data_IF_549856747546
#
_entry.id   IF_549856747546
#
_cell.length_a   1.000
_cell.length_b   1.000
_cell.length_c   1.000
_cell.angle_alpha   90.00
_cell.angle_beta   90.00
_cell.angle_gamma   90.00
#
_symmetry.space_group_name_H-M   'P 1'
#
loop_
_entity.id
_entity.type
_entity.pdbx_description
1 polymer ?
#
# COMPACT_ATOMS: atom_id res chain seq x y z
N UNK A 1 35.05 -29.70 -8.09
CA UNK A 1 33.57 -28.60 -7.42
C UNK A 1 33.74 -27.37 -6.87
N UNK A 2 33.40 -26.45 -8.44
CA UNK A 2 33.42 -25.07 -8.81
C UNK A 2 32.84 -24.94 -9.99
N UNK A 3 31.53 -25.62 -10.72
CA UNK A 3 30.76 -25.36 -11.60
C UNK A 3 29.24 -25.21 -11.34
N UNK A 4 28.73 -25.29 -9.69
CA UNK A 4 27.33 -25.35 -9.53
C UNK A 4 26.77 -24.25 -9.15
N UNK A 5 27.73 -22.65 -8.65
CA UNK A 5 27.09 -21.99 -8.54
C UNK A 5 26.65 -20.93 -9.65
N UNK A 6 27.20 -21.01 -10.50
CA UNK A 6 26.45 -20.43 -12.00
C UNK A 6 25.06 -20.60 -12.22
N UNK A 7 24.78 -21.90 -12.20
CA UNK A 7 23.10 -22.50 -12.12
C UNK A 7 22.10 -21.99 -11.54
N UNK A 8 22.38 -21.69 -10.01
CA UNK A 8 21.91 -21.13 -9.28
C UNK A 8 20.74 -19.82 -9.43
N UNK A 9 21.84 -18.90 -10.27
CA UNK A 9 21.63 -17.56 -10.11
C UNK A 9 20.65 -17.29 -11.29
N UNK A 10 20.14 -18.53 -12.34
CA UNK A 10 19.27 -18.42 -13.02
C UNK A 10 17.46 -18.51 -13.08
N UNK A 11 17.61 -18.99 -11.65
CA UNK A 11 16.32 -19.04 -11.00
C UNK A 11 15.89 -18.06 -10.01
N UNK A 12 15.87 -16.71 -10.31
CA UNK A 12 15.51 -15.57 -9.44
C UNK A 12 15.05 -14.47 -10.67
N UNK A 13 13.67 -14.38 -10.43
CA UNK A 13 13.06 -13.28 -11.11
C UNK A 13 13.84 -11.96 -11.41
N UNK A 14 14.39 -11.65 -12.64
CA UNK A 14 15.27 -10.52 -12.55
C UNK A 14 14.67 -8.98 -12.01
N UNK A 15 12.92 -9.35 -11.06
CA UNK A 15 12.70 -8.68 -10.42
C UNK A 15 13.58 -7.91 -9.03
N UNK A 16 14.13 -9.25 -8.71
CA UNK A 16 14.97 -9.14 -7.39
C UNK A 16 15.92 -8.47 -7.46
N UNK A 17 16.68 -7.91 -8.18
CA UNK A 17 18.26 -7.70 -8.39
C UNK A 17 18.66 -6.58 -8.70
N UNK A 18 17.21 -5.78 -8.59
CA UNK A 18 17.61 -3.69 -8.29
C UNK A 18 16.22 -3.54 -8.16
N UNK A 19 16.84 -3.19 -6.57
CA UNK A 19 15.73 -2.01 -5.87
C UNK A 19 15.14 -1.29 -6.52
N UNK A 20 13.76 -0.91 -6.77
CA UNK A 20 13.10 0.55 -7.07
C UNK A 20 13.67 1.70 -6.84
N UNK A 21 13.75 2.73 -7.24
CA UNK A 21 14.59 3.72 -6.91
C UNK A 21 13.04 4.62 -6.22
N UNK A 22 13.75 5.23 -4.97
CA UNK A 22 13.18 5.68 -3.80
C UNK A 22 12.18 6.77 -3.79
N UNK A 23 10.57 6.63 -3.44
CA UNK A 23 9.57 7.53 -3.58
C UNK A 23 10.27 8.82 -3.78
N UNK A 24 11.05 9.55 -2.60
CA UNK A 24 11.51 10.78 -2.43
C UNK A 24 12.35 11.14 -3.91
N UNK A 25 13.30 10.00 -4.37
CA UNK A 25 14.32 10.45 -5.62
C UNK A 25 12.91 10.57 -6.48
N UNK A 26 12.16 9.76 -6.79
CA UNK A 26 11.14 9.70 -7.85
C UNK A 26 10.18 10.95 -7.60
N UNK A 27 10.16 11.37 -7.04
CA UNK A 27 8.87 12.68 -6.52
C UNK A 27 9.74 13.67 -6.90
N UNK A 28 11.38 14.35 -6.62
CA UNK A 28 12.42 15.14 -7.29
C UNK A 28 12.36 15.20 -8.03
N UNK A 29 12.40 14.07 -8.84
CA UNK A 29 12.82 14.02 -10.55
C UNK A 29 11.42 14.58 -11.32
N UNK A 30 10.33 14.12 -10.88
CA UNK A 30 8.92 14.49 -11.74
C UNK A 30 8.83 15.75 -11.15
N UNK A 31 9.23 16.32 -9.92
CA UNK A 31 8.68 18.01 -9.52
C UNK A 31 9.64 18.79 -10.65
N UNK A 32 10.87 18.49 -10.74
CA UNK A 32 11.85 19.20 -11.48
C UNK A 32 11.45 18.83 -12.95
N UNK A 33 11.61 17.76 -13.30
CA UNK A 33 10.76 17.48 -15.04
C UNK A 33 9.48 18.19 -15.58
N UNK A 34 8.21 18.20 -14.46
CA UNK A 34 7.13 18.77 -14.23
C UNK A 34 7.39 20.40 -14.43
N UNK A 35 8.32 21.23 -13.61
CA UNK A 35 8.56 22.21 -13.81
C UNK A 35 8.91 22.52 -15.34
N UNK A 36 10.49 22.07 -15.70
CA UNK A 36 10.69 22.53 -16.88
C UNK A 36 9.95 22.14 -18.28
N UNK A 37 9.24 21.27 -18.04
CA UNK A 37 8.42 20.36 -19.02
C UNK A 37 7.26 22.26 -19.28
N UNK A 38 6.31 22.54 -18.15
CA UNK A 38 5.60 23.25 -17.84
C UNK A 38 6.19 25.04 -18.10
N UNK A 39 7.65 24.94 -18.13
CA UNK A 39 8.38 26.08 -18.34
C UNK A 39 8.60 26.02 -19.84
N UNK A 40 8.52 25.09 -20.74
CA UNK A 40 8.47 24.92 -22.02
C UNK A 40 9.71 24.60 -22.76
N UNK A 41 10.76 23.64 -22.01
CA UNK A 41 11.68 23.51 -22.11
C UNK A 41 11.32 21.83 -22.71
N UNK A 42 12.22 21.72 -24.16
CA UNK A 42 12.05 20.21 -24.66
C UNK A 42 12.70 19.31 -23.56
N UNK A 43 11.96 18.12 -23.63
CA UNK A 43 12.13 16.60 -22.96
C UNK A 43 13.88 16.12 -22.40
N UNK A 44 14.39 16.45 -23.87
CA UNK A 44 15.70 16.05 -23.69
C UNK A 44 16.73 17.16 -22.99
N UNK A 45 16.24 18.49 -22.96
CA UNK A 45 16.82 19.38 -22.26
C UNK A 45 16.34 19.51 -21.34
N UNK A 46 15.48 18.84 -20.81
CA UNK A 46 14.89 18.79 -19.79
C UNK A 46 15.45 17.65 -18.74
N UNK A 47 15.83 16.82 -19.41
CA UNK A 47 16.59 15.33 -18.55
C UNK A 47 17.79 15.75 -18.38
N UNK A 48 18.69 16.91 -19.40
CA UNK A 48 19.82 17.03 -19.00
C UNK A 48 19.85 17.96 -17.95
N UNK A 49 19.01 18.88 -17.76
CA UNK A 49 19.24 19.55 -16.87
C UNK A 49 18.78 19.13 -15.32
N UNK A 50 17.69 17.69 -14.94
CA UNK A 50 17.76 17.45 -14.05
C UNK A 50 19.25 16.41 -14.17
N UNK A 51 20.22 15.93 -14.56
CA UNK A 51 21.71 15.74 -14.82
C UNK A 51 22.57 16.18 -14.04
N UNK A 52 22.09 17.58 -14.17
CA UNK A 52 23.44 17.92 -12.95
C UNK A 52 23.28 18.03 -11.79
N UNK A 53 22.33 17.08 -11.03
CA UNK A 53 21.90 17.03 -10.02
C UNK A 53 23.06 15.62 -9.63
N UNK A 54 23.60 15.17 -8.59
CA UNK A 54 24.49 13.89 -8.91
C UNK A 54 23.74 12.94 -8.46
N UNK A 55 22.53 13.10 -7.61
CA UNK A 55 21.55 12.48 -7.05
C UNK A 55 20.25 11.46 -8.15
N UNK A 56 20.41 12.54 -9.79
CA UNK A 56 19.56 12.10 -10.30
C UNK A 56 19.95 11.83 -11.56
N UNK A 57 21.07 12.23 -11.94
CA UNK A 57 22.55 12.30 -12.96
C UNK A 57 21.93 10.47 -13.51
N UNK A 58 22.27 9.74 -12.98
CA UNK A 58 22.18 8.43 -13.33
C UNK A 58 20.96 7.78 -13.75
N UNK A 59 19.69 8.40 -13.38
CA UNK A 59 18.19 8.10 -13.85
C UNK A 59 18.22 8.70 -14.68
N UNK A 60 18.45 9.79 -15.03
CA UNK A 60 18.50 10.59 -16.20
C UNK A 60 19.02 10.45 -17.31
N UNK A 61 19.88 10.38 -17.51
CA UNK A 61 21.17 9.51 -18.28
C UNK A 61 20.60 8.28 -18.69
N UNK A 62 19.65 6.93 -18.17
CA UNK A 62 19.57 6.06 -18.50
C UNK A 62 17.68 6.60 -18.82
N UNK A 63 16.96 7.58 -18.71
CA UNK A 63 16.10 7.36 -19.70
C UNK A 63 16.10 8.32 -20.71
N UNK A 64 17.17 9.38 -20.45
CA UNK A 64 17.74 9.99 -22.00
C UNK A 64 18.52 9.02 -22.88
N UNK A 65 19.02 8.11 -22.66
CA UNK A 65 19.74 7.08 -23.25
C UNK A 65 18.28 5.99 -24.22
N UNK A 66 17.43 6.10 -23.25
CA UNK A 66 16.28 4.75 -23.83
C UNK A 66 15.48 5.78 -24.55
N UNK A 67 15.29 7.04 -24.55
CA UNK A 67 14.10 8.27 -25.52
C UNK A 67 15.49 8.26 -26.31
N UNK A 68 16.43 8.40 -26.91
CA UNK A 68 17.69 8.52 -27.71
C UNK A 68 17.54 6.86 -28.98
N UNK A 69 17.47 6.14 -27.95
CA UNK A 69 17.33 5.02 -29.23
C UNK A 69 15.59 4.39 -29.28
N UNK A 70 14.92 5.36 -29.30
CA UNK A 70 13.54 5.25 -29.68
C UNK A 70 12.77 4.44 -29.03
N UNK A 71 12.65 4.48 -27.84
CA UNK A 71 11.80 3.62 -26.97
C UNK A 71 11.10 4.63 -26.12
N UNK A 72 9.60 4.05 -26.03
CA UNK A 72 8.51 5.22 -25.47
C UNK A 72 8.40 5.22 -24.19
N UNK A 73 8.42 6.56 -23.47
CA UNK A 73 8.42 7.33 -22.04
C UNK A 73 8.20 6.36 -20.85
N UNK A 74 7.32 5.83 -21.26
CA UNK A 74 6.51 4.44 -20.07
C UNK A 74 7.61 3.67 -19.95
N UNK A 75 8.52 3.27 -20.98
CA UNK A 75 9.34 2.05 -20.64
C UNK A 75 10.88 3.06 -20.50
N UNK A 76 11.04 3.89 -20.74
CA UNK A 76 11.99 4.36 -20.36
C UNK A 76 11.98 5.00 -18.85
N UNK A 77 11.14 5.19 -18.28
CA UNK A 77 10.95 5.55 -17.00
C UNK A 77 10.88 3.90 -16.19
N UNK A 78 10.40 3.00 -16.42
CA UNK A 78 10.08 1.42 -16.10
C UNK A 78 11.44 0.94 -16.02
N UNK A 79 12.42 1.25 -17.02
CA UNK A 79 13.94 0.81 -17.19
C UNK A 79 14.80 1.38 -15.82
N UNK A 80 14.68 2.81 -15.85
CA UNK A 80 14.82 3.70 -14.77
C UNK A 80 14.39 3.71 -13.42
N UNK A 81 13.25 2.04 -13.13
CA UNK A 81 12.82 1.77 -12.06
C UNK A 81 11.60 2.54 -11.18
N UNK A 82 11.27 3.19 -12.24
CA UNK A 82 10.21 3.74 -11.45
C UNK A 82 8.86 3.18 -11.04
N UNK A 83 8.34 3.55 -10.29
CA UNK A 83 7.07 2.63 -9.53
C UNK A 83 6.20 2.17 -11.06
N UNK A 84 5.28 0.82 -11.15
CA UNK A 84 4.35 0.80 -11.63
C UNK A 84 3.26 1.39 -11.63
N UNK A 85 3.05 3.01 -10.56
CA UNK A 85 1.76 3.06 -11.31
C UNK A 85 1.92 4.65 -12.10
N UNK A 86 3.55 5.06 -11.71
CA UNK A 86 3.92 5.80 -12.91
C UNK A 86 4.49 5.63 -14.28
N UNK A 87 4.53 4.47 -14.31
CA UNK A 87 5.16 3.99 -15.55
C UNK A 87 3.96 3.72 -16.39
N UNK A 88 2.43 3.09 -15.52
CA UNK A 88 1.06 3.00 -15.84
C UNK A 88 0.61 3.99 -16.53
N UNK A 89 0.57 5.36 -15.67
CA UNK A 89 0.27 6.82 -16.53
C UNK A 89 0.90 7.10 -17.75
N UNK A 90 2.19 7.15 -17.84
CA UNK A 90 3.10 7.33 -18.69
C UNK A 90 2.77 7.11 -19.74
N UNK A 91 2.27 4.93 -19.90
CA UNK A 91 1.66 4.93 -21.48
C UNK A 91 0.41 4.83 -21.59
N UNK A 92 -0.76 5.45 -20.92
CA UNK A 92 -1.99 6.28 -21.10
C UNK A 92 -1.50 7.53 -21.66
N UNK A 93 -0.55 8.46 -21.44
CA UNK A 93 -0.36 9.84 -21.71
C UNK A 93 0.39 9.45 -22.68
N UNK A 94 1.36 8.23 -23.05
CA UNK A 94 1.40 8.43 -24.72
C UNK A 94 0.58 8.27 -25.74
N UNK A 95 -1.07 7.80 -25.60
CA UNK A 95 -2.04 7.30 -26.34
C UNK A 95 -2.38 8.90 -26.33
N UNK A 96 -2.63 9.85 -25.25
CA UNK A 96 -3.09 10.91 -25.23
C UNK A 96 -2.75 12.48 -25.40
N UNK A 97 -1.01 12.25 -25.71
CA UNK A 97 -0.10 13.13 -25.90
C UNK A 97 0.15 14.54 -24.87
N UNK A 98 -0.48 13.60 -23.39
CA UNK A 98 -0.77 14.81 -22.56
C UNK A 98 -0.09 14.74 -21.44
N UNK A 99 1.66 14.93 -21.63
CA UNK A 99 2.69 14.06 -20.68
C UNK A 99 2.81 15.38 -19.77
N UNK A 100 2.47 16.46 -19.82
CA UNK A 100 3.36 17.90 -19.18
C UNK A 100 2.06 17.24 -17.96
N UNK A 101 0.79 17.36 -17.97
CA UNK A 101 -0.29 17.07 -17.26
C UNK A 101 -0.36 15.72 -16.58
N UNK A 102 0.28 14.45 -16.93
CA UNK A 102 0.40 13.23 -16.32
C UNK A 102 1.78 13.12 -15.50
N UNK A 103 2.72 13.91 -15.85
CA UNK A 103 4.00 14.19 -15.03
C UNK A 103 3.39 15.05 -13.09
N UNK A 104 2.61 16.13 -14.17
CA UNK A 104 2.01 16.40 -12.60
C UNK A 104 1.46 16.21 -11.94
N UNK A 105 0.61 15.25 -12.54
CA UNK A 105 -0.41 14.23 -11.78
C UNK A 105 0.58 13.13 -10.85
N UNK A 106 1.41 12.25 -11.76
CA UNK A 106 2.48 11.19 -10.61
C UNK A 106 3.40 12.35 -10.02
N UNK A 107 3.25 13.22 -9.97
CA UNK A 107 4.37 14.05 -8.71
C UNK A 107 3.57 14.60 -7.41
N UNK A 108 2.13 14.93 -7.65
CA UNK A 108 1.29 15.10 -6.54
C UNK A 108 0.88 13.75 -5.98
N UNK A 109 0.54 12.37 -6.87
CA UNK A 109 0.12 11.44 -6.28
C UNK A 109 1.37 10.78 -5.27
N UNK A 110 2.90 10.83 -5.69
CA UNK A 110 3.56 10.55 -4.91
C UNK A 110 4.04 11.14 -3.61
N UNK A 111 3.77 12.81 -3.53
CA UNK A 111 3.80 13.65 -2.95
C UNK A 111 2.72 13.68 -1.29
N UNK A 112 1.46 12.81 -1.95
CA UNK A 112 0.45 12.63 -0.69
C UNK A 112 0.72 11.25 -0.92
N UNK A 113 1.23 10.42 -1.50
CA UNK A 113 1.70 9.34 -0.49
C UNK A 113 3.16 9.17 0.33
N UNK A 114 3.78 10.30 0.29
CA UNK A 114 4.86 10.43 0.92
C UNK A 114 3.99 11.37 2.33
N UNK A 115 3.39 11.88 2.42
CA UNK A 115 2.80 12.72 3.24
C UNK A 115 2.04 11.87 3.91
N UNK A 116 1.24 10.98 3.53
CA UNK A 116 0.56 9.71 4.07
C UNK A 116 1.72 8.85 5.31
N UNK A 117 2.95 8.51 4.49
CA UNK A 117 3.91 8.29 5.33
C UNK A 117 4.26 9.05 6.29
N UNK A 118 4.40 10.09 6.18
CA UNK A 118 5.40 10.98 7.25
C UNK A 118 3.99 11.19 8.38
N UNK A 119 2.75 11.14 7.87
CA UNK A 119 2.25 11.32 8.78
C UNK A 119 1.54 10.04 9.99
N UNK A 120 1.89 9.05 9.12
CA UNK A 120 2.21 7.50 9.82
C UNK A 120 3.08 7.57 11.00
N UNK A 121 4.37 7.75 10.25
CA UNK A 121 5.64 7.81 11.03
C UNK A 121 5.48 8.36 12.04
N UNK A 122 4.75 9.66 12.14
CA UNK A 122 4.55 10.37 13.24
C UNK A 122 3.34 9.76 14.14
N UNK A 123 2.77 9.60 13.82
CA UNK A 123 1.46 9.09 14.72
C UNK A 123 2.07 7.17 15.52
N UNK A 124 2.98 6.64 14.61
CA UNK A 124 3.41 5.53 15.40
C UNK A 124 4.70 5.84 16.27
N UNK A 125 5.24 7.08 16.48
CA UNK A 125 6.55 7.12 17.48
C UNK A 125 6.16 7.05 18.69
N UNK A 126 4.98 7.77 18.84
CA UNK A 126 4.64 7.70 20.87
C UNK A 126 4.03 6.58 20.93
N UNK A 127 3.06 5.87 20.25
CA UNK A 127 3.22 4.26 20.28
C UNK A 127 4.48 3.44 20.49
N UNK A 128 5.53 3.48 19.62
CA UNK A 128 6.37 2.64 19.54
C UNK A 128 7.14 3.19 21.00
N UNK A 129 7.25 4.10 21.64
CA UNK A 129 8.35 4.68 22.96
C UNK A 129 7.44 3.91 23.99
N UNK A 130 6.40 3.96 24.32
CA UNK A 130 5.30 3.48 25.29
C UNK A 130 5.29 2.12 24.98
N UNK A 131 5.57 1.67 23.92
CA UNK A 131 5.61 -0.08 23.73
C UNK A 131 6.90 -0.29 24.48
N UNK A 132 7.80 0.56 23.92
CA UNK A 132 9.52 -0.16 24.06
C UNK A 132 9.80 0.00 25.69
N UNK A 133 8.89 1.34 26.52
CA UNK A 133 9.13 1.27 27.72
C UNK A 133 8.21 0.19 29.03
N UNK A 134 7.37 -0.29 28.20
CA UNK A 134 6.44 -1.18 28.66
C UNK A 134 6.99 -2.43 28.41
N UNK A 135 7.55 -3.19 27.30
CA UNK A 135 8.87 -4.26 27.55
C UNK A 135 9.41 -4.04 28.58
N UNK A 136 10.37 -2.73 28.57
CA UNK A 136 11.15 -2.81 29.59
C UNK A 136 10.52 -3.33 31.43
N UNK A 137 9.64 -2.57 31.66
CA UNK A 137 8.74 -2.90 32.86
C UNK A 137 8.24 -4.02 32.68
N UNK A 138 7.66 -4.37 32.23
CA UNK A 138 7.36 -6.45 31.65
C UNK A 138 8.81 -6.91 31.77
N UNK A 139 9.67 -6.99 31.60
CA UNK A 139 10.96 -7.46 31.85
C UNK A 139 11.57 -7.04 33.00
N UNK A 140 11.22 -6.42 33.25
CA UNK A 140 11.63 -6.24 35.08
C UNK A 140 10.43 -6.91 36.36
N UNK A 141 9.44 -6.66 35.82
CA UNK A 141 8.73 -6.94 36.63
C UNK A 141 8.78 -8.44 36.55
N UNK A 142 8.99 -9.40 35.58
CA UNK A 142 9.56 -11.03 35.50
C UNK A 142 10.99 -11.37 35.99
N UNK A 143 11.13 -10.71 36.00
CA UNK A 143 12.55 -11.16 36.27
C UNK A 143 13.52 -10.86 37.86
N UNK A 144 12.63 -9.83 38.39
CA UNK A 144 12.64 -9.52 40.17
C UNK A 144 11.52 -9.66 40.95
N UNK A 145 10.53 -9.03 40.35
CA UNK A 145 9.51 -8.89 41.40
C UNK A 145 8.76 -10.49 41.26
N UNK A 146 8.99 -11.10 39.86
CA UNK A 146 8.18 -12.31 40.31
C UNK A 146 8.78 -13.62 40.73
N UNK A 147 9.85 -13.69 40.84
CA UNK A 147 11.15 -14.77 41.69
C UNK A 147 10.74 -14.58 43.30
N UNK A 148 10.74 -13.25 43.43
CA UNK A 148 10.76 -12.23 44.87
C UNK A 148 9.10 -13.27 45.31
N UNK A 149 8.08 -13.32 44.77
CA UNK A 149 7.06 -13.45 45.14
C UNK A 149 6.50 -15.28 45.31
N UNK A 150 7.51 -15.81 44.08
CA UNK A 150 7.43 -16.92 44.16
C UNK A 150 8.24 -17.70 45.89
N UNK A 151 8.92 -17.58 45.58
CA UNK A 151 9.72 -17.91 47.37
C UNK A 151 9.04 -17.31 48.47
N UNK A 152 8.57 -16.56 48.76
CA UNK A 152 7.34 -15.84 49.57
C UNK A 152 5.96 -16.86 49.71
N UNK A 153 5.52 -17.09 48.59
CA UNK A 153 4.56 -18.36 48.12
C UNK A 153 4.60 -19.63 48.52
N UNK A 154 5.40 -19.92 48.50
CA UNK A 154 5.98 -21.19 48.96
C UNK A 154 6.80 -21.53 50.26
N UNK A 155 6.83 -20.02 50.82
CA UNK A 155 7.42 -20.81 52.33
C UNK A 155 5.61 -20.59 53.22
N UNK A 156 5.06 -19.69 52.22
CA UNK A 156 3.42 -20.00 53.17
C UNK A 156 2.29 -21.15 52.85
N UNK A 157 2.99 -21.60 52.06
CA UNK A 157 1.83 -23.22 51.54
C UNK A 157 0.86 -22.82 50.44
N UNK A 158 0.87 -23.69 49.50
CA UNK A 158 -0.05 -23.94 48.27
C UNK A 158 -0.43 -22.17 47.36
N UNK A 159 0.11 -22.34 46.25
CA UNK A 159 0.37 -21.41 45.07
C UNK A 159 -1.02 -21.45 45.22
N UNK A 160 -1.97 -19.54 45.36
CA UNK A 160 -3.28 -19.10 44.83
C UNK A 160 -3.45 -19.67 43.31
N UNK A 161 -4.59 -20.66 43.01
CA UNK A 161 -4.60 -20.79 41.41
C UNK A 161 -4.36 -19.46 40.58
N UNK A 162 -5.40 -18.41 41.13
CA UNK A 162 -5.22 -17.32 40.86
C UNK A 162 -3.63 -16.74 40.21
N UNK A 163 -2.83 -16.61 40.99
CA UNK A 163 -0.83 -16.39 41.15
C UNK A 163 -0.63 -17.44 39.85
N UNK A 164 -0.80 -18.82 39.70
CA UNK A 164 -0.66 -19.50 38.34
C UNK A 164 -0.74 -19.54 37.40
N UNK A 165 -2.54 -18.41 37.58
CA UNK A 165 -2.88 -18.05 35.95
C UNK A 165 -2.34 -16.94 35.76
N UNK A 166 -1.76 -16.23 36.47
CA UNK A 166 -1.73 -14.73 36.20
C UNK A 166 0.27 -14.73 35.93
N UNK A 167 0.62 -15.74 35.50
CA UNK A 167 2.07 -16.42 35.72
C UNK A 167 2.11 -16.53 34.27
N UNK A 168 1.19 -17.36 33.60
CA UNK A 168 0.94 -18.48 32.93
C UNK A 168 0.54 -16.97 31.52
N UNK A 169 -0.57 -16.07 31.99
CA UNK A 169 -1.01 -15.29 30.96
C UNK A 169 0.23 -14.28 30.29
N UNK A 170 0.96 -13.92 31.83
CA UNK A 170 2.29 -12.53 31.67
C UNK A 170 3.39 -13.90 30.26
N UNK A 171 3.63 -14.93 30.77
CA UNK A 171 4.42 -15.36 29.79
C UNK A 171 4.11 -15.48 28.34
N UNK A 172 2.66 -15.84 28.07
CA UNK A 172 1.81 -16.04 27.09
C UNK A 172 1.82 -14.78 25.95
N UNK A 173 1.77 -13.90 27.41
CA UNK A 173 1.33 -12.15 26.73
C UNK A 173 3.18 -11.81 26.15
N UNK A 174 3.98 -12.34 26.79
CA UNK A 174 5.49 -11.56 26.58
C UNK A 174 5.97 -12.20 25.38
N UNK A 175 5.46 -13.74 25.48
CA UNK A 175 5.37 -14.63 24.21
C UNK A 175 5.57 -14.24 22.95
N UNK A 176 3.85 -14.03 23.28
CA UNK A 176 3.38 -14.08 22.08
C UNK A 176 3.78 -12.33 21.36
N UNK A 177 3.79 -11.45 21.99
CA UNK A 177 4.89 -10.14 21.82
C UNK A 177 5.75 -10.73 20.56
N UNK A 178 6.95 -11.16 21.61
CA UNK A 178 7.77 -11.80 20.41
C UNK A 178 7.52 -12.18 19.44
N UNK A 179 6.89 -13.56 19.36
CA UNK A 179 6.08 -14.71 18.32
C UNK A 179 5.59 -13.50 17.26
N UNK A 180 5.08 -12.59 17.67
CA UNK A 180 4.07 -11.84 16.64
C UNK A 180 4.91 -10.83 15.73
N UNK A 181 5.48 -10.17 16.22
CA UNK A 181 7.21 -9.07 15.65
C UNK A 181 8.14 -9.80 14.97
N UNK A 182 8.28 -10.70 15.86
CA UNK A 182 9.39 -11.88 14.36
C UNK A 182 8.52 -12.97 13.36
N UNK A 183 7.23 -12.97 13.80
CA UNK A 183 6.44 -13.79 12.83
C UNK A 183 6.12 -12.34 11.79
N UNK A 184 5.66 -11.00 12.03
CA UNK A 184 5.52 -10.27 11.13
C UNK A 184 6.82 -9.94 10.46
N UNK A 185 8.08 -9.63 10.75
CA UNK A 185 9.56 -9.35 10.33
C UNK A 185 9.29 -10.46 9.15
N UNK A 186 9.23 -12.49 9.18
CA UNK A 186 9.20 -12.73 8.30
C UNK A 186 8.15 -12.96 7.06
N UNK A 187 6.79 -13.01 7.73
CA UNK A 187 5.76 -13.04 7.23
C UNK A 187 5.09 -12.29 6.37
N UNK A 188 5.71 -10.85 6.26
CA UNK A 188 5.13 -9.84 5.62
C UNK A 188 6.63 -9.81 3.96
N UNK A 189 7.83 -10.11 4.02
CA UNK A 189 8.60 -10.46 3.20
C UNK A 189 7.95 -11.52 1.93
N UNK A 190 7.42 -12.83 3.03
CA UNK A 190 7.21 -14.10 2.49
C UNK A 190 6.34 -13.79 1.71
N UNK A 191 4.85 -13.05 1.92
CA UNK A 191 3.98 -12.81 1.76
C UNK A 191 4.33 -12.02 0.35
N UNK A 192 4.94 -10.87 0.49
CA UNK A 192 4.94 -10.08 -0.96
C UNK A 192 5.97 -11.11 -1.98
N UNK A 193 6.47 -11.71 -1.35
CA UNK A 193 7.13 -12.37 -3.32
C UNK A 193 5.84 -13.42 -2.90
N UNK A 194 5.07 -14.50 -2.19
CA UNK A 194 3.96 -15.45 -2.73
C UNK A 194 3.29 -14.80 -3.51
N UNK A 195 2.83 -13.35 -3.46
CA UNK A 195 1.47 -12.94 -4.25
C UNK A 195 2.37 -12.84 -5.23
N UNK A 196 2.84 -12.53 -5.84
CA UNK A 196 3.48 -12.48 -7.64
C UNK A 196 2.91 -13.97 -8.21
N UNK A 197 2.09 -15.47 -7.44
CA UNK A 197 2.31 -16.30 -7.70
C UNK A 197 0.82 -16.87 -8.20
N UNK A 198 -0.03 -15.75 -6.88
CA UNK A 198 -1.14 -16.06 -7.03
C UNK A 198 -2.32 -15.43 -8.31
N UNK A 199 -3.19 -16.50 -8.85
CA UNK A 199 -3.95 -15.94 -9.95
C UNK A 199 -4.91 -14.52 -9.77
N UNK A 200 -4.82 -13.68 -10.08
CA UNK A 200 -6.05 -12.77 -10.06
C UNK A 200 -7.01 -12.77 -9.62
N UNK A 201 -8.02 -13.85 -9.98
CA UNK A 201 -9.22 -14.35 -9.21
C UNK A 201 -9.11 -14.88 -8.22
N UNK A 202 -8.05 -15.09 -7.52
CA UNK A 202 -8.01 -15.49 -6.03
C UNK A 202 -7.91 -14.52 -5.61
N UNK A 203 -6.55 -13.75 -5.78
CA UNK A 203 -6.05 -12.74 -5.25
C UNK A 203 -7.78 -11.32 -4.83
N UNK A 204 -8.16 -11.69 -5.56
CA UNK A 204 -9.31 -10.43 -5.72
C UNK A 204 -10.65 -11.46 -4.56
N UNK A 205 -10.60 -12.66 -5.07
CA UNK A 205 -11.40 -13.48 -3.70
C UNK A 205 -11.31 -13.46 -2.36
N UNK A 206 -9.73 -13.28 -2.20
CA UNK A 206 -9.06 -13.35 -0.68
C UNK A 206 -9.57 -11.47 -0.49
N UNK A 207 -8.55 -10.82 -0.80
CA UNK A 207 -9.32 -9.05 -0.54
C UNK A 207 -10.33 -8.56 -0.61
N UNK A 208 -11.58 -9.52 -1.51
CA UNK A 208 -12.84 -8.75 -0.64
C UNK A 208 -13.31 -9.64 0.25
N UNK A 209 -12.96 -10.49 1.18
CA UNK A 209 -13.03 -11.55 2.07
C UNK A 209 -12.23 -10.67 3.81
N UNK A 210 -11.87 -9.51 3.33
CA UNK A 210 -11.49 -8.41 4.52
C UNK A 210 -12.29 -7.19 4.29
N UNK A 211 -13.01 -6.85 4.92
CA UNK A 211 -14.07 -5.96 4.81
C UNK A 211 -13.42 -4.27 4.48
N UNK A 212 -12.54 -3.95 5.71
CA UNK A 212 -11.36 -3.02 5.44
C UNK A 212 -10.61 -2.98 4.23
N UNK A 213 -10.13 -4.20 4.02
CA UNK A 213 -8.90 -4.17 2.69
C UNK A 213 -9.70 -4.22 1.22
N UNK A 214 -11.11 -4.65 1.44
CA UNK A 214 -12.17 -4.71 0.43
C UNK A 214 -12.65 -3.38 0.18
N UNK A 215 -12.89 -2.56 0.98
CA UNK A 215 -13.40 -0.96 1.14
C UNK A 215 -12.41 -0.37 0.10
N UNK A 216 -11.37 -0.58 0.55
CA UNK A 216 -9.93 0.54 -0.04
C UNK A 216 -9.60 -0.10 -1.24
N UNK A 217 -9.69 -1.57 -1.80
CA UNK A 217 -9.52 -1.67 -3.10
C UNK A 217 -10.67 -1.40 -4.16
N UNK A 218 -11.81 -1.15 -3.63
CA UNK A 218 -13.20 -1.11 -4.33
C UNK A 218 -12.85 0.48 -4.89
N UNK A 219 -12.08 1.63 -3.45
CA UNK A 219 -12.46 2.85 -4.27
C UNK A 219 -10.82 3.29 -5.00
N UNK A 220 -10.12 1.82 -4.53
CA UNK A 220 -8.53 2.25 -6.20
C UNK A 220 -8.64 2.07 -7.19
N UNK A 221 -9.32 0.76 -7.11
CA UNK A 221 -10.14 0.14 -8.45
C UNK A 221 -10.85 1.16 -9.13
N UNK A 222 -12.09 1.64 -9.02
CA UNK A 222 -13.01 2.71 -9.11
C UNK A 222 -11.86 3.79 -9.59
N UNK A 223 -10.84 4.08 -9.15
CA UNK A 223 -10.40 5.19 -9.12
C UNK A 223 -9.61 5.38 -10.38
N UNK A 224 -8.64 4.37 -10.24
CA UNK A 224 -7.86 3.77 -11.36
C UNK A 224 -8.70 3.96 -12.51
N UNK A 225 -9.80 3.05 -12.84
CA UNK A 225 -10.80 2.92 -13.82
C UNK A 225 -11.34 4.10 -14.38
N UNK A 226 -11.71 5.47 -13.39
CA UNK A 226 -12.16 6.57 -13.81
C UNK A 226 -11.42 7.39 -14.31
N UNK A 227 -10.24 7.64 -13.70
CA UNK A 227 -8.62 8.09 -13.83
C UNK A 227 -8.65 7.64 -15.28
N UNK A 228 -8.32 6.52 -15.32
CA UNK A 228 -8.07 6.13 -17.02
C UNK A 228 -8.66 6.03 -18.13
N UNK A 229 -9.68 5.44 -17.70
CA UNK A 229 -10.99 5.52 -18.89
C UNK A 229 -10.98 7.15 -19.34
N UNK A 230 -11.50 7.75 -18.42
CA UNK A 230 -11.67 9.44 -18.41
C UNK A 230 -10.25 10.10 -19.68
N UNK A 231 -9.24 10.19 -19.10
CA UNK A 231 -8.10 10.07 -19.89
C UNK A 231 -7.93 9.53 -21.25
N UNK A 232 -8.64 8.55 -21.60
CA UNK A 232 -8.34 7.75 -22.76
C UNK A 232 -9.70 8.20 -23.42
N UNK A 233 -11.08 8.49 -23.14
CA UNK A 233 -11.80 9.65 -23.86
C UNK A 233 -11.94 10.99 -23.94
N UNK A 234 -10.94 11.32 -23.19
CA UNK A 234 -10.33 13.02 -23.68
C UNK A 234 -9.74 12.75 -25.10
N UNK A 235 -9.54 11.90 -25.45
CA UNK A 235 -8.82 11.65 -26.90
C UNK A 235 -9.32 11.45 -28.09
N UNK A 236 -10.90 11.44 -27.93
CA UNK A 236 -11.54 10.88 -28.69
C UNK A 236 -11.74 9.78 -29.34
N UNK A 237 -11.23 8.65 -28.75
CA UNK A 237 -10.95 7.68 -28.74
C UNK A 237 -12.47 6.82 -28.45
N UNK A 238 -13.38 5.75 -29.02
CA UNK A 238 -14.38 5.32 -29.23
C UNK A 238 -14.10 4.14 -27.93
N UNK A 239 -15.03 4.43 -27.26
CA UNK A 239 -15.23 3.88 -25.66
C UNK A 239 -14.76 2.21 -25.78
N UNK A 240 -15.35 2.16 -27.08
CA UNK A 240 -14.89 -0.09 -26.70
C UNK A 240 -13.93 -0.19 -27.54
N UNK A 241 -12.76 1.10 -27.69
CA UNK A 241 -11.22 0.72 -28.13
C UNK A 241 -10.17 1.12 -26.93
N UNK A 242 -10.84 1.97 -26.04
CA UNK A 242 -10.83 2.18 -24.61
C UNK A 242 -10.83 1.45 -24.15
N UNK A 243 -11.88 0.67 -23.78
CA UNK A 243 -11.74 -0.45 -22.89
C UNK A 243 -10.91 -1.77 -23.78
N UNK A 244 -10.57 -1.47 -24.81
CA UNK A 244 -9.31 -2.82 -25.36
C UNK A 244 -8.12 -2.01 -24.86
N UNK A 245 -7.65 -1.09 -24.95
CA UNK A 245 -6.62 -0.09 -24.20
C UNK A 245 -6.18 -0.57 -23.00
N UNK A 246 -7.50 -0.27 -22.24
CA UNK A 246 -7.48 -0.91 -20.70
C UNK A 246 -7.26 -2.07 -20.30
N UNK A 247 -7.38 -2.92 -21.29
CA UNK A 247 -7.21 -4.89 -20.83
C UNK A 247 -6.03 -5.22 -21.21
N UNK A 248 -5.15 -4.73 -22.47
CA UNK A 248 -3.73 -5.30 -22.83
C UNK A 248 -2.96 -4.42 -21.96
N UNK A 249 -3.39 -3.77 -21.12
CA UNK A 249 -1.84 -3.06 -20.13
C UNK A 249 -1.87 -4.33 -19.24
N UNK A 250 -0.43 -4.52 -18.85
CA UNK A 250 0.09 -5.13 -18.06
C UNK A 250 0.01 -4.83 -16.67
N UNK A 251 0.30 -3.49 -16.30
CA UNK A 251 0.63 -3.02 -15.37
C UNK A 251 -0.30 -2.85 -13.98
N UNK A 252 -1.62 -2.98 -14.56
CA UNK A 252 -2.52 -2.75 -13.33
C UNK A 252 -3.49 -4.17 -13.97
N UNK A 253 -3.19 -5.18 -12.74
CA UNK A 253 -4.31 -6.78 -13.35
C UNK A 253 -5.39 -6.63 -13.43
N UNK A 254 -5.69 -6.08 -12.03
CA UNK A 254 -7.07 -6.06 -11.36
C UNK A 254 -7.89 -4.97 -12.58
N UNK A 255 -7.74 -4.12 -13.22
CA UNK A 255 -7.90 -3.39 -13.87
C UNK A 255 -7.90 -3.82 -15.47
N UNK A 256 -7.43 -4.29 -15.92
CA UNK A 256 -6.91 -4.93 -16.96
C UNK A 256 -8.09 -6.30 -17.29
N UNK A 257 -8.14 -7.02 -16.25
CA UNK A 257 -9.44 -8.18 -15.95
C UNK A 257 -11.00 -7.56 -16.12
N UNK A 258 -11.22 -6.68 -15.69
CA UNK A 258 -12.18 -6.35 -15.39
C UNK A 258 -12.18 -5.45 -16.64
N UNK A 259 -11.59 -4.69 -17.19
CA UNK A 259 -11.98 -4.25 -18.52
C UNK A 259 -11.94 -5.10 -19.86
N UNK A 260 -11.31 -6.26 -19.49
CA UNK A 260 -11.72 -6.99 -20.38
C UNK A 260 -13.64 -8.18 -20.92
N UNK A 261 -13.58 -8.08 -19.10
CA UNK A 261 -14.89 -8.57 -19.27
C UNK A 261 -15.67 -7.46 -19.31
N UNK A 262 -15.68 -5.90 -19.59
CA UNK A 262 -16.52 -5.13 -20.16
C UNK A 262 -16.55 -5.51 -21.55
N UNK A 263 -15.15 -5.09 -21.84
CA UNK A 263 -15.48 -5.50 -23.92
C UNK A 263 -15.80 -6.49 -24.27
N UNK A 264 -15.70 -7.79 -23.88
CA UNK A 264 -16.37 -9.13 -24.15
C UNK A 264 -18.07 -8.71 -23.99
N UNK A 265 -18.44 -8.26 -23.07
CA UNK A 265 -19.86 -8.35 -22.71
C UNK A 265 -20.50 -6.99 -23.60
N UNK A 266 -19.65 -5.87 -24.07
CA UNK A 266 -20.21 -4.88 -24.68
C UNK A 266 -20.43 -5.49 -26.82
N UNK A 267 -19.16 -6.18 -27.23
CA UNK A 267 -18.93 -7.05 -28.01
C UNK A 267 -20.28 -7.75 -28.53
N UNK A 268 -21.07 -8.80 -26.94
CA UNK A 268 -22.13 -9.50 -26.88
C UNK A 268 -23.53 -8.62 -26.71
N UNK A 269 -23.56 -7.00 -27.04
CA UNK A 269 -24.22 -6.35 -27.33
C UNK A 269 -25.11 -6.15 -25.79
N UNK A 270 -24.71 -6.23 -24.50
CA UNK A 270 -24.64 -6.14 -23.34
C UNK A 270 -24.43 -4.71 -23.05
N UNK A 271 -25.48 -3.87 -22.21
CA UNK A 271 -25.05 -2.72 -21.81
C UNK A 271 -24.29 -2.58 -20.58
N UNK A 272 -23.46 -1.39 -20.41
CA UNK A 272 -22.20 -1.24 -19.40
C UNK A 272 -23.05 -0.88 -18.16
N UNK A 273 -24.22 -0.29 -17.95
CA UNK A 273 -24.67 -0.60 -16.97
C UNK A 273 -25.36 -1.61 -15.99
N UNK A 274 -25.29 -2.67 -16.99
CA UNK A 274 -26.15 -4.03 -16.50
C UNK A 274 -24.77 -4.49 -15.92
N UNK A 275 -23.48 -4.73 -16.85
CA UNK A 275 -22.41 -5.33 -15.87
C UNK A 275 -21.56 -4.68 -15.20
N UNK A 276 -21.30 -3.51 -14.76
CA UNK A 276 -20.98 -2.42 -13.55
C UNK A 276 -21.16 -3.23 -12.48
N UNK A 277 -22.58 -3.19 -12.06
CA UNK A 277 -22.75 -3.83 -10.75
C UNK A 277 -22.49 -5.15 -10.06
N UNK A 278 -22.23 -5.82 -11.35
CA UNK A 278 -21.49 -7.02 -11.02
C UNK A 278 -19.71 -7.36 -10.79
N UNK A 279 -19.27 -6.15 -10.66
CA UNK A 279 -17.90 -6.10 -10.67
C UNK A 279 -17.60 -6.05 -9.30
N UNK A 280 -17.38 -6.79 -8.25
CA UNK A 280 -17.56 -6.69 -6.96
C UNK A 280 -16.22 -5.32 -6.42
N UNK A 281 -15.34 -4.93 -7.03
CA UNK A 281 -14.40 -4.01 -6.73
C UNK A 281 -14.57 -2.70 -7.13
N UNK A 282 -15.47 -2.64 -7.96
CA UNK A 282 -16.15 -1.28 -8.38
C UNK A 282 -17.79 -1.07 -7.56
N UNK A 283 -16.95 0.64 -7.20
CA UNK A 283 -17.77 1.32 -6.48
C UNK A 283 -19.55 1.22 -7.36
N UNK A 284 -20.42 1.21 -6.38
CA UNK A 284 -21.99 1.27 -6.83
C UNK A 284 -22.15 2.62 -7.85
N UNK A 285 -21.40 3.77 -7.30
CA UNK A 285 -21.79 4.95 -7.86
C UNK A 285 -21.40 5.17 -9.10
N UNK A 286 -20.49 4.31 -9.84
CA UNK A 286 -19.94 4.69 -11.09
C UNK A 286 -20.97 4.02 -11.95
N UNK A 287 -21.95 3.22 -11.49
CA UNK A 287 -23.22 2.82 -12.54
C UNK A 287 -23.89 3.90 -13.01
N UNK A 288 -23.99 4.58 -11.79
CA UNK A 288 -25.22 6.13 -11.88
C UNK A 288 -24.20 7.16 -13.23
N UNK A 289 -22.96 7.65 -12.89
CA UNK A 289 -22.12 8.47 -13.71
C UNK A 289 -22.49 7.37 -15.02
N UNK A 290 -22.61 6.12 -15.35
CA UNK A 290 -22.63 5.54 -16.90
C UNK A 290 -24.23 5.72 -17.48
N UNK A 291 -25.13 5.74 -16.21
CA UNK A 291 -26.67 5.76 -16.12
C UNK A 291 -26.79 7.23 -16.96
N UNK A 292 -26.46 7.67 -16.47
CA UNK A 292 -26.65 9.67 -16.43
C UNK A 292 -26.38 9.93 -18.07
N UNK A 293 -24.89 9.73 -18.29
CA UNK A 293 -23.91 10.30 -19.20
C UNK A 293 -24.29 9.49 -20.27
N UNK A 294 -24.83 9.75 -21.31
CA UNK A 294 -25.30 9.04 -23.16
C UNK A 294 -23.83 9.64 -23.83
N UNK A 295 -23.17 10.91 -23.81
CA UNK A 295 -22.29 11.65 -24.16
C UNK A 295 -20.83 10.84 -23.80
N UNK A 296 -20.31 10.94 -24.76
CA UNK A 296 -18.26 10.30 -23.80
C UNK A 296 -17.67 11.55 -23.68
N UNK A 297 -18.04 12.72 -23.98
CA UNK A 297 -17.50 13.75 -23.60
C UNK A 297 -17.92 14.57 -22.23
N UNK A 298 -19.13 13.93 -21.88
CA UNK A 298 -20.15 14.39 -20.87
C UNK A 298 -19.40 12.89 -19.60
N UNK A 299 -19.21 12.04 -20.28
CA UNK A 299 -18.91 10.80 -19.39
C UNK A 299 -17.63 10.99 -18.96
N UNK A 300 -16.28 11.76 -19.69
CA UNK A 300 -15.13 11.94 -19.92
C UNK A 300 -15.01 12.87 -18.63
N UNK A 301 -15.40 14.14 -18.26
CA UNK A 301 -15.70 15.00 -17.56
C UNK A 301 -15.86 14.62 -16.14
N UNK A 302 -17.46 13.64 -16.08
CA UNK A 302 -18.31 13.29 -14.86
C UNK A 302 -17.26 12.09 -14.34
N UNK A 303 -16.24 11.19 -15.23
CA UNK A 303 -15.42 10.68 -14.48
C UNK A 303 -13.74 10.95 -14.11
N UNK A 304 -13.49 12.36 -15.06
CA UNK A 304 -12.58 13.13 -14.14
C UNK A 304 -12.92 13.35 -12.31
N UNK A 305 -14.12 14.10 -12.55
CA UNK A 305 -14.93 14.91 -11.50
C UNK A 305 -15.17 13.52 -10.12
N UNK A 306 -15.42 12.39 -10.72
CA UNK A 306 -15.49 11.32 -10.16
C UNK A 306 -13.92 10.63 -9.28
N UNK A 307 -12.70 10.38 -10.10
CA UNK A 307 -11.66 10.46 -9.88
C UNK A 307 -11.14 11.42 -8.54
N UNK A 308 -11.38 12.55 -8.30
CA UNK A 308 -11.21 13.45 -7.63
C UNK A 308 -11.78 13.41 -6.08
N UNK A 309 -13.40 13.10 -6.41
CA UNK A 309 -13.59 12.37 -5.37
C UNK A 309 -13.53 10.85 -4.36
N UNK A 310 -13.31 10.39 -5.49
CA UNK A 310 -12.87 8.78 -4.92
C UNK A 310 -11.24 9.10 -4.27
N UNK A 311 -10.21 10.47 -4.90
CA UNK A 311 -9.03 10.62 -4.32
C UNK A 311 -9.03 10.90 -2.88
N UNK A 312 -10.15 12.21 -2.62
CA UNK A 312 -10.52 12.13 -0.92
C UNK A 312 -10.69 11.74 -0.55
N UNK A 313 -11.85 10.55 -0.95
CA UNK A 313 -12.41 9.19 0.04
C UNK A 313 -11.21 8.34 0.58
N UNK A 314 -10.55 8.24 -0.20
CA UNK A 314 -9.31 7.59 -0.28
C UNK A 314 -8.44 7.96 1.18
N UNK A 315 -7.98 9.36 0.59
CA UNK A 315 -7.10 10.36 1.89
C UNK A 315 -7.95 10.27 3.42
N UNK A 316 -9.08 10.42 3.24
CA UNK A 316 -9.96 10.52 4.35
C UNK A 316 -10.01 9.80 5.47
N UNK A 317 -10.04 7.83 4.71
CA UNK A 317 -10.26 6.58 4.96
C UNK A 317 -8.74 6.25 5.54
N UNK A 318 -7.57 6.62 4.71
CA UNK A 318 -6.61 6.34 5.05
C UNK A 318 -5.97 7.59 6.61
N UNK A 319 -6.56 8.39 6.28
CA UNK A 319 -6.33 9.90 7.91
C UNK A 319 -7.10 8.86 8.62
N UNK A 320 -8.62 8.73 8.92
CA UNK A 320 -9.14 8.36 9.59
C UNK A 320 -8.52 6.50 10.48
N UNK A 321 -7.99 5.34 9.25
CA UNK A 321 -7.21 4.92 9.61
C UNK A 321 -6.34 4.70 10.77
N UNK A 322 -5.46 5.84 10.23
CA UNK A 322 -3.65 6.25 11.02
C UNK A 322 -4.28 6.97 12.77
N UNK A 323 -5.69 7.79 12.60
CA UNK A 323 -5.98 8.36 13.81
C UNK A 323 -6.57 7.44 14.81
N UNK A 324 -6.74 6.57 14.33
CA UNK A 324 -7.22 5.05 15.23
C UNK A 324 -6.05 4.18 15.70
N UNK A 325 -5.38 4.24 15.30
CA UNK A 325 -3.93 3.29 15.83
C UNK A 325 -4.02 3.86 17.16
N UNK A 326 -3.46 5.13 17.71
CA UNK A 326 -3.19 5.82 18.73
C UNK A 326 -3.95 5.05 20.11
N UNK A 327 -5.59 5.19 19.59
CA UNK A 327 -6.51 4.84 20.70
C UNK A 327 -6.54 3.16 21.20
N UNK A 328 -6.39 2.99 19.82
CA UNK A 328 -5.97 1.03 19.77
C UNK A 328 -5.10 0.78 20.61
N UNK A 329 -4.16 1.49 20.47
CA UNK A 329 -2.65 1.04 21.64
C UNK A 329 -2.71 0.93 22.78
N UNK A 330 -3.20 2.84 23.13
CA UNK A 330 -3.78 3.20 24.66
C UNK A 330 -4.92 1.90 25.33
N UNK A 331 -5.81 1.31 24.97
CA UNK A 331 -6.57 0.46 25.26
C UNK A 331 -6.32 0.01 25.56
N UNK A 332 -5.16 -0.83 24.75
CA UNK A 332 -4.55 -2.13 24.61
C UNK A 332 -2.89 -2.16 26.00
N UNK A 333 -2.65 -1.51 25.88
CA UNK A 333 -1.75 -1.09 26.91
C UNK A 333 -2.29 -0.59 28.85
N UNK A 334 -3.28 0.32 28.62
CA UNK A 334 -4.35 0.68 29.70
C UNK A 334 -4.82 -1.14 30.12
N UNK A 335 -5.19 -2.02 29.56
CA UNK A 335 -5.58 -3.30 29.90
C UNK A 335 -4.85 -4.07 30.20
N UNK A 336 -3.61 -3.70 29.90
CA UNK A 336 -2.27 -4.40 29.97
C UNK A 336 -1.83 -3.83 31.33
N UNK A 337 -1.81 -2.88 31.98
CA UNK A 337 -1.65 -2.06 32.96
C UNK A 337 -2.13 -2.87 34.25
N UNK A 338 -3.72 -2.53 33.97
CA UNK A 338 -4.69 -3.49 34.60
C UNK A 338 -4.20 -4.95 35.37
N UNK A 339 -3.78 -5.16 34.34
CA UNK A 339 -3.69 -6.72 34.13
C UNK A 339 -2.46 -7.53 34.73
N UNK A 340 -1.48 -6.64 34.85
CA UNK A 340 0.46 -6.62 35.69
C UNK A 340 -0.50 -5.96 37.41
N UNK A 341 -1.02 -4.69 36.88
CA UNK A 341 -1.49 -4.30 38.38
C UNK A 341 -2.24 -5.51 39.54
N UNK A 342 -3.05 -6.37 38.82
CA UNK A 342 -3.74 -7.34 39.32
C UNK A 342 -3.34 -8.21 39.64
N UNK A 343 -2.31 -9.12 38.78
CA UNK A 343 -1.28 -9.86 38.93
C UNK A 343 -0.08 -9.55 40.28
N UNK A 344 -0.01 -8.46 40.39
CA UNK A 344 0.81 -8.41 41.98
C UNK A 344 0.11 -8.27 43.07
N UNK A 345 -1.17 -7.43 42.85
CA UNK A 345 -1.84 -7.42 44.24
C UNK A 345 -2.60 -8.22 44.92
N UNK A 346 -3.40 -9.02 44.01
CA UNK A 346 -3.93 -10.55 44.16
C UNK A 346 -3.27 -10.96 45.36
N UNK A 347 -1.68 -11.97 44.68
CA UNK A 347 -1.33 -12.27 45.74
C UNK A 347 -0.88 -11.90 47.25
N UNK A 348 -0.44 -10.27 47.35
CA UNK A 348 -0.82 -9.63 48.47
C UNK A 348 -2.13 -9.54 49.03
N UNK A 349 -2.87 -9.60 48.56
CA UNK A 349 -4.54 -9.83 49.50
C UNK A 349 -4.52 -10.79 50.11
N UNK A 350 -4.03 -12.04 49.51
CA UNK A 350 -4.05 -13.55 49.85
C UNK A 350 -3.21 -13.77 51.25
N UNK A 351 -2.05 -12.79 51.16
CA UNK A 351 -1.14 -13.08 52.16
C UNK A 351 -1.54 -12.39 53.42
N UNK A 352 -2.16 -10.96 53.51
CA UNK A 352 -2.92 -10.89 54.53
C UNK A 352 -4.11 -11.20 54.73
N UNK A 353 -4.62 -11.58 54.11
CA UNK A 353 -5.90 -13.00 54.61
C UNK A 353 -5.12 -13.92 55.47
N UNK A 354 -4.12 -14.60 55.20
CA UNK A 354 -3.81 -15.70 55.78
C UNK A 354 -2.61 -15.20 57.22
N UNK A 355 -2.40 -14.40 57.27
CA UNK A 355 -1.75 -13.81 59.01
C UNK A 355 -3.36 -13.30 59.20
#
# INVERSE_FOLDING_TARGET
MRMDIQASRKLLPRSLLHPKLKSGDQLLFLKRLGRLITSGYPLMEALAMIGWDPRLSDTAAEISDSLYHGQPIDRAFEKARFSQNITSYLYFARSNGDLESTINLCSEMIERQLSQLHQFQKTIRYPLLLIGLFTVLLYFVKNSVYPAFIQIITSSGEAPVITSLSILIIDILFNSMIVFFLGCLIAIPVWLAARQHIPIDRQIKWCSRVPVISSYLRLKTTFLFALHLGSLLKTSIPIKDAFQILNHQQRLPILSFYAGRIASNLENGRHITGILPSLILFEQELTGIFQKNINAKELERDLHIYADFLTDRMQEKINKVIALIQPIVFCLLAGLIIFVYLSIMLPMFQLIKTI
#
